data_IF_478734648399
#
_entry.id   IF_478734648399
#
_cell.length_a   1.000
_cell.length_b   1.000
_cell.length_c   1.000
_cell.angle_alpha   90.00
_cell.angle_beta   90.00
_cell.angle_gamma   90.00
#
_symmetry.space_group_name_H-M   'P 1'
#
loop_
_entity.id
_entity.type
_entity.pdbx_description
1 polymer ?
#
# COMPACT_ATOMS: atom_id res chain seq x y z
N UNK A 1 -29.60 13.85 -2.08
CA UNK A 1 -28.71 13.43 -3.13
C UNK A 1 -27.97 14.15 -3.63
N UNK A 2 -28.40 15.62 -4.32
CA UNK A 2 -27.56 16.57 -5.23
C UNK A 2 -26.85 16.96 -4.68
N UNK A 3 -27.02 17.43 -3.13
CA UNK A 3 -25.75 17.85 -2.35
C UNK A 3 -24.46 16.82 -2.33
N UNK A 4 -24.62 15.36 -2.59
CA UNK A 4 -23.51 14.54 -2.02
C UNK A 4 -22.74 14.48 -3.71
N UNK A 5 -23.59 14.62 -4.51
CA UNK A 5 -22.97 14.50 -5.69
C UNK A 5 -22.01 15.49 -5.97
N UNK A 6 -22.19 17.30 -5.50
CA UNK A 6 -21.92 18.17 -5.75
C UNK A 6 -20.00 17.72 -5.10
N UNK A 7 -20.21 17.42 -3.05
CA UNK A 7 -18.98 16.99 -2.77
C UNK A 7 -18.37 16.06 -3.38
N UNK A 8 -19.05 15.27 -3.89
CA UNK A 8 -18.14 14.23 -4.81
C UNK A 8 -17.34 14.62 -5.78
N UNK A 9 -17.97 15.56 -6.82
CA UNK A 9 -17.23 16.33 -7.86
C UNK A 9 -16.33 17.70 -7.60
N UNK A 10 -16.38 17.78 -6.05
CA UNK A 10 -14.97 18.54 -5.49
C UNK A 10 -13.81 17.95 -5.51
N UNK A 11 -14.09 16.41 -5.01
CA UNK A 11 -12.86 15.98 -5.11
C UNK A 11 -12.68 15.26 -5.98
N UNK A 12 -12.90 15.85 -7.74
CA UNK A 12 -12.76 15.51 -8.77
C UNK A 12 -12.03 16.34 -9.17
N UNK A 13 -12.01 17.25 -8.99
CA UNK A 13 -11.15 18.70 -9.36
C UNK A 13 -9.96 19.15 -8.59
N UNK A 14 -9.34 18.29 -7.53
CA UNK A 14 -8.31 18.68 -7.14
C UNK A 14 -6.76 17.67 -7.67
N UNK A 15 -7.18 17.41 -9.00
CA UNK A 15 -6.11 17.11 -9.46
C UNK A 15 -5.52 18.29 -9.88
N UNK A 16 -4.44 18.39 -8.52
CA UNK A 16 -3.30 19.60 -9.44
C UNK A 16 -2.84 19.17 -10.57
N UNK A 17 -2.88 19.59 -11.87
CA UNK A 17 -1.50 19.44 -12.61
C UNK A 17 -0.53 19.28 -12.04
N UNK A 18 0.66 18.28 -11.85
CA UNK A 18 1.65 18.09 -11.62
C UNK A 18 2.40 19.72 -12.59
N UNK A 19 2.58 20.72 -11.83
CA UNK A 19 2.71 22.10 -12.48
C UNK A 19 4.43 21.52 -12.66
N UNK A 20 5.38 21.56 -13.82
CA UNK A 20 6.47 21.35 -14.04
C UNK A 20 7.12 21.83 -13.30
N UNK A 21 7.39 21.49 -12.03
CA UNK A 21 8.19 22.51 -11.04
C UNK A 21 9.50 22.85 -11.83
N UNK A 22 9.86 24.22 -11.92
CA UNK A 22 10.82 24.75 -12.28
C UNK A 22 11.91 24.58 -11.33
N UNK A 23 12.74 23.52 -12.48
CA UNK A 23 13.52 22.59 -11.47
C UNK A 23 14.79 23.97 -10.91
N UNK A 24 15.01 24.47 -9.52
CA UNK A 24 16.08 25.25 -8.96
C UNK A 24 17.07 25.47 -9.87
N UNK A 25 17.99 26.27 -9.98
CA UNK A 25 19.23 26.22 -11.04
C UNK A 25 20.46 25.50 -10.17
N UNK A 26 20.00 25.17 -8.24
CA UNK A 26 20.80 24.35 -7.86
C UNK A 26 20.76 23.27 -7.66
N UNK A 27 19.05 22.24 -8.58
CA UNK A 27 19.11 20.92 -8.51
C UNK A 27 19.90 20.16 -9.77
N UNK A 28 20.04 21.34 -10.74
CA UNK A 28 21.37 21.19 -11.92
C UNK A 28 22.16 20.37 -11.22
N UNK A 29 22.74 21.00 -9.97
CA UNK A 29 24.34 20.43 -9.24
C UNK A 29 23.88 19.23 -8.85
N UNK A 30 22.84 18.25 -8.58
CA UNK A 30 22.30 17.41 -8.15
C UNK A 30 22.25 15.87 -9.15
N UNK A 31 21.92 16.64 -10.33
CA UNK A 31 21.17 15.91 -11.55
C UNK A 31 22.95 15.90 -12.42
N UNK A 32 24.59 16.33 -11.81
CA UNK A 32 25.49 16.83 -12.60
C UNK A 32 25.45 17.20 -13.87
N UNK A 33 24.34 17.95 -13.86
CA UNK A 33 24.42 19.14 -14.84
C UNK A 33 23.31 18.55 -16.47
N UNK A 34 22.91 17.76 -16.23
CA UNK A 34 21.65 17.33 -16.69
C UNK A 34 21.05 18.41 -17.51
N UNK A 35 20.84 18.26 -18.98
CA UNK A 35 19.58 19.46 -19.84
C UNK A 35 18.45 19.00 -19.40
N UNK A 36 17.70 19.72 -19.28
CA UNK A 36 16.23 20.28 -19.13
C UNK A 36 15.80 19.63 -20.55
N UNK A 37 14.39 20.03 -20.58
CA UNK A 37 13.47 19.66 -21.63
C UNK A 37 13.82 21.16 -22.82
N UNK A 38 13.30 21.81 -21.63
CA UNK A 38 13.68 23.98 -21.91
C UNK A 38 15.20 23.85 -22.74
N UNK A 39 16.22 23.30 -22.15
CA UNK A 39 17.77 23.93 -22.90
C UNK A 39 17.20 22.91 -24.41
N UNK A 40 17.13 21.64 -24.27
CA UNK A 40 16.72 20.85 -25.33
C UNK A 40 15.73 21.64 -26.67
N UNK A 41 14.79 22.44 -26.12
CA UNK A 41 13.85 23.07 -27.37
C UNK A 41 14.42 24.16 -27.47
N UNK A 42 15.33 25.08 -26.71
CA UNK A 42 15.95 26.46 -27.10
C UNK A 42 16.80 26.28 -27.93
N UNK A 43 17.78 24.83 -28.05
CA UNK A 43 18.64 24.42 -28.70
C UNK A 43 18.44 24.29 -30.05
N UNK A 44 17.21 23.61 -30.37
CA UNK A 44 16.33 23.78 -31.94
C UNK A 44 15.62 24.91 -32.51
N UNK A 45 15.34 25.98 -31.54
CA UNK A 45 15.09 27.12 -31.80
C UNK A 45 16.66 28.08 -32.47
N UNK A 46 18.01 27.30 -32.29
CA UNK A 46 19.05 27.75 -32.48
C UNK A 46 19.78 29.16 -31.49
N UNK A 47 19.01 29.08 -30.25
CA UNK A 47 19.75 29.89 -28.93
C UNK A 47 20.74 29.18 -28.28
N UNK A 48 22.08 29.95 -27.66
CA UNK A 48 22.80 29.51 -27.11
C UNK A 48 22.11 29.19 -25.76
N UNK A 49 22.74 28.04 -25.31
CA UNK A 49 22.35 27.88 -24.02
C UNK A 49 23.51 27.79 -23.09
N UNK A 50 23.39 28.40 -21.62
CA UNK A 50 24.55 28.63 -20.64
C UNK A 50 24.68 27.33 -20.42
N UNK A 51 25.82 26.39 -21.01
CA UNK A 51 25.82 25.01 -20.93
C UNK A 51 27.21 24.84 -19.43
N UNK A 52 27.89 26.26 -18.99
CA UNK A 52 28.59 26.59 -18.14
C UNK A 52 29.30 25.40 -17.33
N UNK A 53 28.05 24.87 -16.19
CA UNK A 53 27.38 23.82 -15.21
C UNK A 53 27.79 22.89 -15.75
N UNK A 54 27.88 22.33 -16.81
CA UNK A 54 27.77 21.13 -17.55
C UNK A 54 29.42 20.78 -17.85
N UNK A 55 29.67 21.82 -18.51
CA UNK A 55 31.33 21.84 -18.61
C UNK A 55 32.17 21.81 -17.34
N UNK A 56 31.89 22.35 -16.11
CA UNK A 56 32.25 22.08 -15.16
C UNK A 56 32.36 20.67 -14.51
N UNK A 57 31.24 20.11 -15.04
CA UNK A 57 30.89 18.56 -14.16
C UNK A 57 31.75 17.60 -15.28
N UNK A 58 31.18 17.67 -16.82
CA UNK A 58 31.66 16.54 -17.80
C UNK A 58 33.31 16.95 -18.24
N UNK A 59 33.65 18.33 -18.01
CA UNK A 59 34.57 18.58 -18.88
C UNK A 59 34.41 19.80 -20.25
N UNK A 60 35.40 20.49 -20.43
CA UNK A 60 35.21 21.14 -21.77
C UNK A 60 35.45 20.80 -22.80
N UNK A 61 34.64 20.42 -23.89
CA UNK A 61 34.94 20.20 -25.37
C UNK A 61 36.28 20.82 -25.81
N UNK A 62 36.92 21.52 -25.25
CA UNK A 62 38.27 22.00 -25.97
C UNK A 62 39.63 21.62 -25.14
N UNK A 63 39.38 20.77 -24.06
CA UNK A 63 39.86 19.62 -23.21
C UNK A 63 40.05 18.09 -23.76
N UNK A 64 39.03 17.93 -24.52
CA UNK A 64 38.98 16.87 -24.68
C UNK A 64 39.69 16.57 -26.67
N UNK A 65 40.27 18.09 -26.76
CA UNK A 65 40.96 17.61 -27.92
C UNK A 65 42.45 16.67 -27.48
N UNK A 66 42.73 17.07 -25.77
CA UNK A 66 43.84 16.08 -25.60
C UNK A 66 43.48 14.71 -25.21
N UNK A 67 42.45 14.44 -25.06
CA UNK A 67 41.67 12.94 -24.45
C UNK A 67 41.90 12.43 -25.90
N UNK A 68 41.48 12.83 -26.81
CA UNK A 68 41.49 12.51 -28.30
C UNK A 68 42.32 11.82 -28.51
N UNK A 69 43.51 12.95 -28.71
CA UNK A 69 44.86 12.35 -29.13
C UNK A 69 45.58 10.87 -28.51
N UNK A 70 45.17 10.98 -26.84
CA UNK A 70 45.42 9.91 -26.01
C UNK A 70 44.39 8.47 -26.55
N UNK A 71 43.45 8.62 -27.35
CA UNK A 71 42.73 7.66 -27.17
C UNK A 71 42.87 7.12 -28.82
N UNK A 72 43.60 7.80 -30.13
CA UNK A 72 43.63 7.39 -31.02
C UNK A 72 42.74 7.70 -32.33
N UNK A 73 41.63 8.80 -31.79
CA UNK A 73 40.76 8.95 -32.81
C UNK A 73 41.23 9.80 -34.23
N UNK A 74 40.99 8.89 -35.29
CA UNK A 74 41.42 9.61 -36.65
C UNK A 74 40.04 10.54 -36.75
N UNK A 75 40.23 11.96 -36.75
CA UNK A 75 39.66 12.90 -37.65
C UNK A 75 38.04 13.14 -37.47
N UNK A 76 37.74 12.61 -36.28
CA UNK A 76 36.25 12.51 -35.62
C UNK A 76 35.32 11.70 -36.09
N UNK A 77 36.39 10.40 -36.66
CA UNK A 77 36.02 8.73 -36.77
C UNK A 77 36.03 8.26 -36.00
N UNK A 78 34.87 7.07 -35.13
CA UNK A 78 35.07 6.65 -34.37
C UNK A 78 36.16 5.19 -34.90
N UNK A 79 37.04 4.76 -33.93
CA UNK A 79 38.13 4.31 -33.38
C UNK A 79 37.79 2.83 -33.27
N UNK A 80 37.49 1.73 -34.64
CA UNK A 80 37.00 0.12 -34.37
C UNK A 80 38.09 -0.79 -33.30
N UNK A 81 39.11 -0.10 -32.92
CA UNK A 81 40.07 -1.00 -32.48
C UNK A 81 40.08 -0.57 -30.73
N UNK A 82 39.85 0.27 -30.52
CA UNK A 82 39.98 1.24 -29.30
C UNK A 82 38.40 0.78 -28.91
N UNK A 83 37.45 0.83 -29.31
CA UNK A 83 35.92 -0.19 -29.04
C UNK A 83 35.81 -1.52 -29.05
N UNK A 84 36.99 -2.16 -29.73
CA UNK A 84 37.02 -3.54 -29.44
C UNK A 84 38.00 -4.20 -28.31
N UNK A 85 38.72 -3.04 -27.92
CA UNK A 85 39.94 -3.05 -26.78
C UNK A 85 39.27 -2.82 -25.37
N UNK A 86 37.51 -2.02 -25.33
CA UNK A 86 36.71 -1.61 -24.29
C UNK A 86 35.46 -3.30 -24.40
N UNK A 87 35.49 -3.19 -25.49
CA UNK A 87 34.15 -4.15 -25.09
C UNK A 87 34.99 -5.95 -24.82
N UNK A 88 35.87 -6.07 -24.97
CA UNK A 88 36.96 -7.56 -24.52
C UNK A 88 38.36 -6.90 -23.57
N UNK A 89 37.74 -6.19 -22.75
CA UNK A 89 38.62 -5.58 -21.64
C UNK A 89 39.86 -5.45 -21.89
N UNK A 90 40.62 -5.52 -23.14
CA UNK A 90 42.10 -5.65 -22.82
C UNK A 90 42.38 -4.10 -23.04
N UNK A 91 42.05 -2.90 -23.23
CA UNK A 91 42.20 -1.34 -23.26
C UNK A 91 42.58 -1.26 -22.00
N UNK A 92 43.70 -0.84 -21.65
CA UNK A 92 44.67 -0.25 -20.34
C UNK A 92 43.79 1.18 -20.61
N UNK A 93 42.17 1.73 -20.20
CA UNK A 93 41.85 2.71 -20.02
C UNK A 93 40.92 2.81 -18.52
N UNK A 94 41.23 3.76 -17.66
CA UNK A 94 40.19 3.12 -16.86
C UNK A 94 39.27 4.97 -16.74
N UNK A 95 38.11 4.89 -17.41
CA UNK A 95 36.87 6.01 -16.79
C UNK A 95 36.48 6.45 -15.72
N UNK A 96 36.71 7.36 -15.50
CA UNK A 96 36.38 7.53 -13.90
C UNK A 96 35.39 8.80 -14.22
N UNK A 97 33.57 8.59 -13.87
CA UNK A 97 33.01 9.97 -13.73
C UNK A 97 32.92 10.31 -12.32
N UNK A 98 33.24 11.73 -12.72
CA UNK A 98 33.58 12.54 -11.43
C UNK A 98 32.21 13.20 -10.97
N UNK A 99 31.11 12.78 -11.62
CA UNK A 99 29.63 13.25 -10.61
C UNK A 99 29.23 12.90 -9.63
N UNK A 100 28.32 13.70 -9.43
CA UNK A 100 27.86 13.11 -8.15
C UNK A 100 26.88 11.84 -8.49
N UNK A 101 26.30 11.76 -9.56
CA UNK A 101 25.57 10.50 -9.73
C UNK A 101 26.46 9.52 -10.08
N UNK A 102 27.88 9.27 -10.63
CA UNK A 102 28.37 8.61 -10.68
C UNK A 102 28.89 7.77 -10.02
N UNK A 103 28.74 8.31 -8.14
CA UNK A 103 29.04 7.63 -7.25
C UNK A 103 27.91 7.31 -6.21
N UNK A 104 26.50 7.56 -6.54
CA UNK A 104 25.53 7.35 -6.08
C UNK A 104 24.32 6.44 -6.97
N UNK A 105 24.77 6.13 -8.00
CA UNK A 105 23.99 4.82 -8.90
C UNK A 105 25.16 3.73 -8.54
N UNK A 106 24.96 3.07 -7.69
CA UNK A 106 25.32 1.73 -7.09
C UNK A 106 23.96 0.71 -7.88
N UNK A 107 24.46 0.11 -8.55
CA UNK A 107 23.03 -0.70 -9.47
C UNK A 107 23.21 -1.91 -8.69
N UNK A 108 23.94 -2.91 -7.74
CA UNK A 108 23.45 -4.06 -6.92
C UNK A 108 22.14 -3.69 -6.04
N UNK A 109 22.21 -2.77 -5.54
CA UNK A 109 20.48 -2.71 -4.59
C UNK A 109 19.75 -2.66 -5.61
N UNK A 110 19.24 -2.29 -6.60
CA UNK A 110 18.53 -1.83 -7.63
C UNK A 110 18.36 -3.42 -8.15
N UNK A 111 18.94 -4.70 -8.18
CA UNK A 111 18.99 -5.70 -8.48
C UNK A 111 18.41 -6.36 -7.94
N UNK A 112 18.80 -6.40 -6.60
CA UNK A 112 18.25 -6.94 -5.10
C UNK A 112 16.56 -6.65 -5.25
N UNK A 113 16.60 -5.47 -5.26
CA UNK A 113 14.89 -5.05 -5.23
C UNK A 113 14.17 -5.79 -6.68
N UNK A 114 14.61 -6.05 -7.58
CA UNK A 114 13.87 -6.57 -8.75
C UNK A 114 13.82 -7.85 -8.62
N UNK A 115 14.78 -9.05 -8.19
CA UNK A 115 14.80 -10.11 -7.93
C UNK A 115 13.61 -9.98 -6.77
N UNK A 116 13.74 -9.65 -5.40
CA UNK A 116 12.80 -10.33 -4.58
C UNK A 116 11.35 -9.76 -4.93
N UNK A 117 11.14 -8.86 -5.64
CA UNK A 117 9.77 -8.31 -6.32
C UNK A 117 9.59 -9.52 -7.32
N UNK A 118 10.25 -9.86 -8.15
CA UNK A 118 9.45 -10.65 -9.44
C UNK A 118 9.62 -12.01 -8.79
N UNK A 119 10.14 -12.83 -7.77
CA UNK A 119 10.26 -13.97 -6.81
C UNK A 119 9.39 -13.85 -5.69
N UNK A 120 10.32 -13.79 -4.77
CA UNK A 120 9.56 -13.93 -3.42
C UNK A 120 8.51 -12.90 -3.29
N UNK A 121 8.42 -12.11 -3.41
CA UNK A 121 7.15 -10.86 -3.30
C UNK A 121 5.74 -11.23 -3.60
N UNK A 122 5.94 -11.82 -5.36
CA UNK A 122 4.91 -12.73 -6.26
C UNK A 122 4.82 -14.08 -5.75
N UNK A 123 5.37 -14.73 -4.90
CA UNK A 123 5.45 -15.97 -4.77
C UNK A 123 4.43 -15.94 -3.25
N UNK A 124 5.00 -14.95 -2.35
CA UNK A 124 3.91 -14.74 -1.09
C UNK A 124 2.75 -13.92 -1.30
N UNK A 125 2.43 -13.43 -2.11
CA UNK A 125 1.07 -12.92 -2.92
C UNK A 125 0.31 -13.97 -3.11
N UNK A 126 0.89 -15.10 -4.09
CA UNK A 126 0.08 -16.03 -4.89
C UNK A 126 -0.57 -17.17 -3.64
N UNK A 127 0.80 -17.51 -3.18
CA UNK A 127 0.15 -18.48 -1.49
C UNK A 127 -0.40 -18.00 -0.26
N UNK A 128 0.18 -16.58 -0.14
CA UNK A 128 -0.89 -15.82 1.14
C UNK A 128 -2.63 -15.77 0.56
N UNK A 129 -2.62 -15.44 -0.50
CA UNK A 129 -4.05 -14.76 -1.02
C UNK A 129 -4.50 -16.30 -1.13
N UNK A 130 -4.04 -16.99 -2.32
CA UNK A 130 -4.29 -17.83 -2.89
C UNK A 130 -4.57 -19.56 -1.52
N UNK A 131 -3.75 -19.12 -0.36
CA UNK A 131 -3.94 -20.83 0.68
C UNK A 131 -4.97 -20.02 1.07
N UNK A 132 -5.57 -18.26 1.65
CA UNK A 132 -6.33 -17.87 2.60
C UNK A 132 -7.57 -18.61 1.77
N UNK A 133 -7.90 -18.02 0.02
CA UNK A 133 -8.92 -18.75 -0.31
C UNK A 133 -9.28 -20.08 -0.18
N UNK A 134 -8.72 -20.90 -0.80
CA UNK A 134 -8.51 -22.16 -0.23
C UNK A 134 -8.58 -22.31 0.98
N UNK A 135 -8.01 -22.28 1.98
CA UNK A 135 -8.40 -22.20 3.36
C UNK A 135 -9.98 -22.33 3.81
N UNK A 136 -10.35 -20.87 3.77
CA UNK A 136 -11.69 -20.64 3.06
C UNK A 136 -12.92 -21.34 2.87
N UNK A 137 -12.61 -21.44 1.77
CA UNK A 137 -13.29 -23.13 0.10
C UNK A 137 -13.60 -23.90 1.78
N UNK A 138 -12.20 -24.59 1.68
CA UNK A 138 -11.68 -26.38 2.36
C UNK A 138 -12.84 -25.73 3.61
N UNK A 139 -12.74 -24.79 4.67
CA UNK A 139 -13.39 -24.68 5.98
C UNK A 139 -15.11 -24.44 5.38
N UNK A 140 -15.48 -23.88 4.94
CA UNK A 140 -16.85 -23.57 4.39
C UNK A 140 -17.95 -25.16 3.87
N UNK A 141 -16.49 -25.96 2.96
CA UNK A 141 -17.28 -27.33 2.63
C UNK A 141 -16.89 -28.17 3.66
N UNK A 142 -16.38 -28.42 4.46
CA UNK A 142 -16.15 -28.65 5.74
C UNK A 142 -17.18 -28.68 7.04
N UNK A 143 -17.44 -27.08 7.41
CA UNK A 143 -18.30 -26.86 8.60
C UNK A 143 -19.45 -26.15 8.04
N UNK A 144 -19.64 -25.69 7.13
CA UNK A 144 -21.02 -25.57 5.98
C UNK A 144 -20.93 -23.72 6.65
N UNK A 145 -22.26 -22.95 6.40
CA UNK A 145 -22.61 -21.73 6.89
C UNK A 145 -23.28 -21.99 8.30
N UNK A 146 -22.77 -21.03 9.27
CA UNK A 146 -23.02 -20.49 10.64
C UNK A 146 -24.38 -20.82 10.95
N UNK A 147 -25.87 -21.32 11.23
CA UNK A 147 -27.04 -20.68 11.19
C UNK A 147 -26.99 -19.85 12.71
N UNK A 148 -28.04 -19.13 12.53
CA UNK A 148 -28.93 -19.32 13.73
C UNK A 148 -29.32 -20.38 14.24
N UNK A 149 -29.45 -20.86 15.36
CA UNK A 149 -30.04 -22.25 16.50
C UNK A 149 -31.02 -22.17 17.04
N UNK A 150 -31.55 -20.95 17.25
CA UNK A 150 -33.03 -20.75 18.05
C UNK A 150 -33.97 -20.42 16.91
N UNK A 151 -35.55 -20.37 17.09
CA UNK A 151 -36.50 -19.95 16.75
C UNK A 151 -36.88 -18.27 16.02
N UNK A 152 -35.89 -17.84 14.94
CA UNK A 152 -36.09 -16.24 14.38
C UNK A 152 -37.45 -15.38 15.19
N UNK A 153 -37.62 -14.92 15.96
CA UNK A 153 -38.57 -13.88 16.73
C UNK A 153 -39.26 -13.14 15.70
N UNK A 154 -38.38 -12.77 14.24
CA UNK A 154 -38.90 -11.93 13.58
C UNK A 154 -39.06 -10.78 13.99
N UNK A 155 -37.84 -10.00 14.63
CA UNK A 155 -37.91 -8.87 15.43
C UNK A 155 -36.87 -8.21 15.12
N UNK A 156 -35.98 -7.30 14.38
CA UNK A 156 -35.03 -6.98 14.06
C UNK A 156 -34.30 -5.71 15.74
N UNK A 157 -33.25 -5.26 15.51
CA UNK A 157 -32.88 -4.73 16.55
C UNK A 157 -31.67 -3.53 15.79
N UNK A 158 -31.26 -2.48 16.17
CA UNK A 158 -30.80 -1.56 15.41
C UNK A 158 -29.30 -1.90 16.07
N UNK A 159 -28.06 -2.26 15.21
CA UNK A 159 -27.35 -2.07 15.31
C UNK A 159 -26.04 -1.18 15.03
N UNK A 160 -26.67 -0.74 13.95
CA UNK A 160 -25.31 0.22 13.32
C UNK A 160 -25.96 1.39 12.49
N UNK A 161 -25.80 2.67 13.24
CA UNK A 161 -26.52 3.81 12.52
C UNK A 161 -25.80 4.01 10.80
N UNK A 162 -26.45 4.82 10.37
CA UNK A 162 -26.42 5.12 8.81
C UNK A 162 -24.80 5.59 8.56
N UNK A 163 -24.64 6.87 9.70
CA UNK A 163 -22.99 7.16 9.33
C UNK A 163 -22.41 6.13 10.04
N UNK A 164 -22.34 5.17 10.79
CA UNK A 164 -21.46 4.09 11.02
C UNK A 164 -21.07 3.19 9.60
N UNK A 165 -22.04 2.64 8.86
CA UNK A 165 -22.53 1.97 7.72
C UNK A 165 -21.48 2.42 6.69
N UNK A 166 -21.89 4.11 6.20
CA UNK A 166 -21.40 4.76 5.45
C UNK A 166 -19.92 4.86 5.77
N UNK A 167 -19.33 4.99 6.92
CA UNK A 167 -17.42 5.08 6.77
C UNK A 167 -17.13 3.72 6.76
N UNK A 168 -18.08 2.64 7.17
CA UNK A 168 -17.90 1.21 7.11
C UNK A 168 -17.61 0.65 5.40
N UNK A 169 -18.99 0.87 4.27
CA UNK A 169 -18.56 0.85 3.46
C UNK A 169 -18.04 2.01 2.33
N UNK A 170 -17.28 3.18 3.00
CA UNK A 170 -16.33 3.65 2.05
C UNK A 170 -15.03 2.65 2.70
N UNK A 171 -15.01 2.33 3.18
CA UNK A 171 -13.38 1.63 3.63
C UNK A 171 -13.15 0.93 2.69
N UNK A 172 -14.52 0.25 2.78
CA UNK A 172 -14.50 -1.29 2.50
C UNK A 172 -14.32 -1.50 0.49
N UNK A 173 -15.33 -0.31 -0.33
CA UNK A 173 -15.06 -0.54 -1.13
C UNK A 173 -14.06 0.57 -2.01
N UNK A 174 -13.56 1.41 -0.99
CA UNK A 174 -11.93 1.76 -0.98
C UNK A 174 -10.96 1.06 -1.03
N UNK A 175 -10.87 0.31 -0.10
CA UNK A 175 -9.98 -1.10 -0.05
C UNK A 175 -9.91 -1.64 -0.95
N UNK A 176 -11.04 -2.29 -1.56
CA UNK A 176 -11.30 -3.63 -2.73
C UNK A 176 -10.53 -2.85 -4.11
N UNK A 177 -10.97 -1.62 -4.52
CA UNK A 177 -10.25 -0.99 -5.52
C UNK A 177 -8.94 -1.23 -5.49
N UNK A 178 -8.61 -0.59 -4.18
CA UNK A 178 -7.25 -0.35 -4.02
C UNK A 178 -6.49 -1.76 -3.92
N UNK A 179 -7.03 -2.78 -3.38
CA UNK A 179 -6.24 -4.32 -3.67
C UNK A 179 -6.36 -4.33 -5.07
N UNK A 180 -7.10 -4.68 -6.08
CA UNK A 180 -7.18 -4.56 -7.21
C UNK A 180 -6.34 -4.21 -7.92
N UNK A 181 -6.20 -2.87 -7.59
CA UNK A 181 -5.31 -2.18 -8.45
C UNK A 181 -4.18 -2.24 -8.11
N UNK A 182 -3.48 -2.63 -6.85
CA UNK A 182 -2.19 -2.89 -6.13
C UNK A 182 -1.90 -4.33 -6.98
N UNK A 183 -2.83 -5.28 -6.98
CA UNK A 183 -2.56 -6.68 -7.18
C UNK A 183 -2.14 -6.58 -8.78
N UNK A 184 -2.82 -5.50 -9.97
CA UNK A 184 -2.83 -5.29 -11.55
C UNK A 184 -1.27 -4.71 -11.60
N UNK A 185 -0.73 -4.11 -10.67
CA UNK A 185 0.80 -3.26 -10.27
C UNK A 185 1.67 -4.80 -10.13
N UNK A 186 1.44 -4.66 -9.02
CA UNK A 186 1.60 -6.74 -8.57
C UNK A 186 2.44 -7.56 -9.75
N UNK A 187 1.04 -8.11 -10.06
CA UNK A 187 1.01 -8.92 -10.87
C UNK A 187 1.57 -8.35 -12.62
N UNK A 188 1.35 -7.48 -12.91
CA UNK A 188 1.84 -6.36 -14.43
C UNK A 188 2.86 -7.13 -15.30
N UNK A 189 4.00 -7.25 -14.79
CA UNK A 189 5.17 -7.85 -15.67
C UNK A 189 5.15 -9.68 -15.93
N UNK A 190 4.68 -10.40 -14.72
CA UNK A 190 4.82 -11.84 -14.57
C UNK A 190 3.71 -12.24 -15.19
N UNK A 191 2.40 -12.09 -15.23
CA UNK A 191 1.06 -12.50 -15.46
C UNK A 191 0.58 -11.93 -16.94
N UNK A 192 0.22 -10.36 -16.41
CA UNK A 192 -0.86 -9.63 -17.35
C UNK A 192 -0.51 -9.29 -18.39
N UNK A 193 1.18 -9.17 -18.27
CA UNK A 193 2.04 -8.32 -20.08
C UNK A 193 2.04 -9.32 -20.49
N UNK A 194 2.61 -10.98 -20.75
CA UNK A 194 2.41 -12.45 -20.80
C UNK A 194 0.99 -12.63 -21.68
N UNK A 195 -0.16 -12.25 -21.18
CA UNK A 195 -1.75 -12.80 -21.14
C UNK A 195 -2.07 -11.83 -22.10
N UNK A 196 -1.81 -10.00 -22.19
CA UNK A 196 -2.26 -9.25 -22.69
C UNK A 196 -1.54 -8.61 -23.63
N UNK A 197 -0.17 -8.54 -23.63
CA UNK A 197 0.52 -8.14 -24.35
C UNK A 197 0.95 -6.18 -23.64
N UNK A 198 2.22 -5.88 -24.39
CA UNK A 198 2.68 -4.65 -23.42
C UNK A 198 1.90 -3.68 -23.67
N UNK A 199 1.37 -3.33 -24.74
CA UNK A 199 0.51 -2.29 -24.95
C UNK A 199 -0.75 -2.09 -24.14
N UNK A 200 -1.82 -2.90 -24.40
CA UNK A 200 -2.81 -3.53 -23.27
C UNK A 200 -2.36 -3.01 -21.92
N UNK A 201 -1.49 -3.53 -21.14
CA UNK A 201 -0.91 -3.67 -19.90
C UNK A 201 -0.45 -2.35 -20.04
N UNK A 202 -0.16 -1.52 -20.32
CA UNK A 202 0.54 -0.22 -20.45
C UNK A 202 -0.64 0.89 -20.37
N UNK A 203 -2.09 0.71 -20.98
CA UNK A 203 -3.11 1.46 -20.65
C UNK A 203 -3.69 1.21 -19.46
N UNK A 204 -3.50 0.25 -19.03
CA UNK A 204 -4.45 -0.92 -17.84
C UNK A 204 -3.69 -0.25 -16.86
N UNK A 205 -1.86 -0.51 -16.81
CA UNK A 205 -1.29 0.02 -15.42
C UNK A 205 -1.49 1.57 -15.25
N UNK A 206 -1.41 2.45 -15.78
CA UNK A 206 -1.86 3.70 -15.95
C UNK A 206 -2.88 4.28 -15.46
N UNK A 207 -4.06 3.84 -15.78
CA UNK A 207 -5.66 3.68 -14.98
C UNK A 207 -5.31 3.83 -13.89
N UNK A 208 -4.82 1.79 -13.56
CA UNK A 208 -4.59 1.54 -12.17
C UNK A 208 -3.92 2.52 -11.43
N UNK A 209 -2.76 3.08 -11.69
CA UNK A 209 -1.78 4.09 -10.77
C UNK A 209 -2.76 5.15 -10.70
N UNK A 210 -3.99 5.77 -11.68
CA UNK A 210 -4.43 7.16 -11.72
C UNK A 210 -5.47 6.86 -10.31
N UNK A 211 -6.20 5.59 -10.55
CA UNK A 211 -7.33 4.75 -9.60
C UNK A 211 -6.65 4.76 -8.13
N UNK A 212 -5.70 4.00 -7.53
CA UNK A 212 -5.42 4.09 -7.01
C UNK A 212 -4.70 5.19 -5.67
N UNK A 213 -3.89 5.90 -6.62
CA UNK A 213 -3.94 7.44 -5.68
C UNK A 213 -4.57 7.52 -5.70
N UNK A 214 -5.79 8.21 -6.04
CA UNK A 214 -6.98 8.90 -6.07
C UNK A 214 -8.08 8.10 -4.99
N UNK A 215 -8.17 7.27 -5.20
CA UNK A 215 -9.13 6.28 -4.10
C UNK A 215 -8.04 6.42 -2.90
N UNK A 216 -6.81 6.17 -2.65
CA UNK A 216 -6.33 6.11 -1.63
C UNK A 216 -6.86 7.27 -0.19
N UNK A 217 -7.01 8.52 -0.55
CA UNK A 217 -7.36 9.37 -0.04
C UNK A 217 -8.97 9.37 0.48
N UNK A 218 -9.81 8.43 0.04
CA UNK A 218 -11.11 8.09 0.36
C UNK A 218 -10.88 6.86 1.44
N UNK A 219 -9.65 5.73 1.49
CA UNK A 219 -9.57 4.99 2.27
C UNK A 219 -8.73 5.87 3.64
N UNK A 220 -7.86 6.59 3.69
CA UNK A 220 -7.22 7.16 4.74
C UNK A 220 -8.57 8.03 5.32
N UNK A 221 -9.05 8.89 4.57
CA UNK A 221 -10.45 9.68 5.46
C UNK A 221 -11.51 8.55 6.19
N UNK A 222 -12.04 7.08 5.53
CA UNK A 222 -12.68 6.38 6.12
C UNK A 222 -12.29 5.38 7.38
N UNK A 223 -10.60 5.38 7.08
CA UNK A 223 -10.13 4.75 8.10
C UNK A 223 -10.21 5.35 9.57
N UNK A 224 -10.05 7.06 9.65
CA UNK A 224 -9.91 7.76 10.67
C UNK A 224 -11.65 8.16 10.97
N UNK A 225 -12.46 7.89 9.88
CA UNK A 225 -13.94 8.15 9.92
C UNK A 225 -14.71 7.07 11.60
N UNK A 226 -14.16 5.73 10.60
CA UNK A 226 -13.90 4.13 11.39
C UNK A 226 -13.38 3.85 12.60
N UNK A 227 -12.26 4.77 12.70
CA UNK A 227 -11.38 5.23 13.95
C UNK A 227 -12.27 5.13 15.11
N UNK A 228 -12.70 6.71 14.78
CA UNK A 228 -13.50 8.16 15.99
C UNK A 228 -14.69 6.79 15.92
N UNK A 229 -15.55 6.64 15.08
CA UNK A 229 -16.92 5.84 15.61
C UNK A 229 -16.70 4.94 16.29
N UNK A 230 -15.76 3.57 16.62
CA UNK A 230 -15.80 2.38 17.21
C UNK A 230 -14.67 2.21 18.08
N UNK A 231 -13.45 3.37 18.29
CA UNK A 231 -12.29 2.92 19.04
C UNK A 231 -12.35 2.66 20.53
N UNK A 232 -13.24 3.38 21.06
CA UNK A 232 -13.92 2.91 22.64
C UNK A 232 -14.71 1.40 22.54
N UNK A 233 -15.67 1.51 21.34
CA UNK A 233 -16.27 0.18 21.52
C UNK A 233 -15.41 -1.46 21.22
N UNK A 234 -13.93 -1.52 20.76
CA UNK A 234 -13.22 -2.10 20.16
C UNK A 234 -11.98 -2.12 21.34
N UNK A 235 -12.23 -1.35 22.45
CA UNK A 235 -10.83 -1.68 23.63
C UNK A 235 -11.22 -3.04 24.19
N UNK A 236 -10.26 -3.88 24.51
CA UNK A 236 -10.05 -5.09 24.90
C UNK A 236 -10.64 -5.38 26.31
N UNK A 237 -11.38 -6.22 26.49
CA UNK A 237 -11.79 -6.52 27.71
C UNK A 237 -11.72 -7.87 28.37
N UNK A 238 -12.03 -8.43 29.56
CA UNK A 238 -12.28 -9.76 30.50
C UNK A 238 -12.96 -10.87 29.34
N UNK A 239 -13.93 -10.29 28.75
CA UNK A 239 -14.71 -11.08 28.03
C UNK A 239 -14.38 -11.41 26.48
N UNK A 240 -13.50 -10.70 26.16
CA UNK A 240 -12.88 -11.08 24.94
C UNK A 240 -11.88 -12.48 24.79
N UNK A 241 -11.03 -12.47 25.93
CA UNK A 241 -10.41 -13.76 26.53
C UNK A 241 -10.71 -15.02 26.49
N UNK A 242 -11.93 -14.77 27.12
CA UNK A 242 -13.17 -16.01 27.16
C UNK A 242 -13.81 -16.26 25.61
N UNK A 243 -14.14 -15.28 25.31
CA UNK A 243 -14.53 -15.40 23.74
C UNK A 243 -13.30 -16.83 22.64
N UNK A 244 -11.99 -16.16 22.66
CA UNK A 244 -10.90 -16.33 22.25
C UNK A 244 -10.33 -17.59 22.23
N UNK A 245 -10.59 -18.20 23.71
CA UNK A 245 -10.55 -19.37 24.54
C UNK A 245 -11.43 -20.24 23.63
N UNK A 246 -12.67 -19.89 23.22
CA UNK A 246 -13.87 -20.76 22.61
C UNK A 246 -13.55 -20.62 21.02
N UNK A 247 -12.85 -19.94 20.58
CA UNK A 247 -13.33 -19.48 18.85
C UNK A 247 -14.05 -19.02 18.65
N UNK A 248 -14.58 -18.23 19.65
CA UNK A 248 -15.77 -17.72 19.11
C UNK A 248 -17.03 -18.35 18.90
N UNK A 249 -17.21 -19.92 19.22
CA UNK A 249 -18.09 -20.64 18.73
C UNK A 249 -17.77 -21.78 16.92
N UNK A 250 -17.02 -21.25 16.82
CA UNK A 250 -16.43 -21.39 15.21
C UNK A 250 -16.52 -23.23 14.98
N UNK A 251 -15.77 -23.90 16.03
CA UNK A 251 -15.92 -25.44 15.70
C UNK A 251 -17.27 -26.20 16.76
N UNK A 252 -18.51 -25.14 16.64
CA UNK A 252 -19.40 -25.51 17.73
C UNK A 252 -19.67 -25.39 19.14
N UNK A 253 -20.55 -25.86 19.82
CA UNK A 253 -20.62 -25.61 20.83
C UNK A 253 -21.48 -24.25 21.52
N UNK A 254 -21.39 -23.39 22.90
CA UNK A 254 -21.70 -22.65 23.57
C UNK A 254 -21.23 -21.62 22.75
N UNK A 255 -21.96 -20.19 22.68
CA UNK A 255 -21.88 -18.73 22.06
C UNK A 255 -21.63 -18.11 23.10
N UNK A 256 -19.74 -18.12 23.01
CA UNK A 256 -19.54 -17.36 24.27
C UNK A 256 -20.20 -15.83 24.30
N UNK A 257 -20.09 -15.36 25.36
CA UNK A 257 -20.61 -13.45 25.30
C UNK A 257 -20.11 -12.77 25.58
N UNK A 258 -20.91 -11.99 24.00
CA UNK A 258 -20.12 -10.99 24.13
C UNK A 258 -20.55 -9.32 23.38
N UNK A 259 -20.20 -8.02 23.64
CA UNK A 259 -20.92 -6.91 23.81
C UNK A 259 -21.24 -6.51 22.08
N UNK A 260 -21.09 -5.15 22.18
CA UNK A 260 -21.20 -4.35 20.94
C UNK A 260 -20.46 -5.18 19.82
N UNK A 261 -18.94 -5.91 20.09
CA UNK A 261 -17.90 -6.12 19.20
C UNK A 261 -17.78 -7.46 19.55
N UNK A 262 -17.51 -8.43 19.54
CA UNK A 262 -16.76 -9.80 20.41
C UNK A 262 -15.09 -9.66 19.53
N UNK A 263 -14.39 -10.39 20.15
CA UNK A 263 -13.01 -10.42 20.39
C UNK A 263 -12.46 -10.76 18.85
N UNK A 264 -13.12 -11.28 17.71
CA UNK A 264 -12.78 -11.68 16.61
C UNK A 264 -13.27 -10.38 15.63
N UNK A 265 -13.69 -9.10 16.16
CA UNK A 265 -14.09 -8.02 15.60
C UNK A 265 -13.36 -6.80 16.29
N UNK A 266 -12.88 -7.35 17.49
CA UNK A 266 -12.15 -6.11 17.59
C UNK A 266 -10.52 -6.49 17.29
N UNK A 267 -10.80 -7.46 17.14
CA UNK A 267 -8.93 -8.07 16.33
C UNK A 267 -8.92 -7.52 14.86
N UNK A 268 -10.01 -7.63 13.96
CA UNK A 268 -10.09 -7.43 12.55
C UNK A 268 -9.95 -5.89 12.40
N UNK A 269 -10.96 -5.06 13.84
CA UNK A 269 -10.71 -3.43 13.67
C UNK A 269 -9.26 -3.05 14.04
N UNK A 270 -8.92 -3.54 15.18
CA UNK A 270 -6.97 -3.33 15.36
C UNK A 270 -6.43 -3.33 13.97
N UNK A 271 -6.23 -4.91 13.29
CA UNK A 271 -5.96 -5.17 12.57
C UNK A 271 -5.99 -4.27 11.14
N UNK A 272 -6.52 -3.14 10.99
CA UNK A 272 -7.22 -2.18 9.89
C UNK A 272 -6.75 -1.21 10.60
N UNK A 273 -7.17 -0.67 11.70
CA UNK A 273 -6.91 0.35 12.23
C UNK A 273 -4.82 0.22 12.16
N UNK A 274 -4.10 -0.17 12.66
CA UNK A 274 -2.89 -0.64 12.34
C UNK A 274 -2.12 -0.65 10.96
N UNK A 275 -2.72 -1.66 10.37
CA UNK A 275 -2.03 -1.98 9.06
C UNK A 275 -2.57 -0.85 8.45
N UNK A 276 -3.75 -0.26 8.18
CA UNK A 276 -4.30 0.35 6.95
C UNK A 276 -3.68 1.44 7.53
N UNK A 277 -3.58 2.04 8.58
CA UNK A 277 -2.96 2.96 9.38
C UNK A 277 -1.24 3.29 8.84
N UNK A 278 -0.43 1.97 8.60
CA UNK A 278 0.68 1.62 8.17
C UNK A 278 1.18 1.80 6.75
N UNK A 279 -0.17 1.34 6.08
CA UNK A 279 0.06 1.04 4.44
C UNK A 279 0.16 2.45 3.94
N UNK A 280 -1.25 3.57 4.84
CA UNK A 280 -1.50 5.06 4.63
C UNK A 280 -0.31 5.42 4.67
N UNK A 281 0.68 5.85 5.47
CA UNK A 281 1.97 6.14 5.40
C UNK A 281 3.07 5.78 4.74
N UNK A 282 3.23 4.32 4.49
CA UNK A 282 4.06 4.54 3.55
C UNK A 282 3.66 4.30 1.86
N UNK A 283 2.22 4.38 1.97
CA UNK A 283 1.35 5.10 0.28
C UNK A 283 1.66 6.66 0.24
N UNK A 284 1.65 7.51 1.35
CA UNK A 284 1.94 8.50 1.20
C UNK A 284 3.57 9.05 1.10
N UNK A 285 4.53 7.84 1.50
CA UNK A 285 5.96 8.15 0.55
C UNK A 285 6.11 8.00 -0.50
N UNK A 286 5.16 7.07 -0.67
CA UNK A 286 5.06 6.68 -2.30
C UNK A 286 4.43 7.77 -3.01
N UNK A 287 3.59 8.12 -2.52
CA UNK A 287 2.98 9.34 -3.43
C UNK A 287 4.13 10.63 -3.43
N UNK A 288 4.63 11.24 -2.37
CA UNK A 288 5.05 12.12 -1.87
C UNK A 288 6.86 11.71 -2.21
N UNK A 289 7.62 11.04 -3.31
CA UNK A 289 8.58 10.24 -3.28
C UNK A 289 9.65 11.41 -3.25
N UNK A 290 10.58 10.93 -2.01
CA UNK A 290 12.07 11.66 -1.65
C UNK A 290 11.70 12.88 -0.57
N UNK A 291 10.07 13.27 -0.50
CA UNK A 291 10.16 13.90 0.40
C UNK A 291 9.49 13.46 1.72
N UNK A 292 8.88 12.43 1.76
CA UNK A 292 8.87 11.69 3.03
C UNK A 292 9.42 10.47 3.17
N UNK A 293 10.80 10.67 4.27
CA UNK A 293 11.65 9.52 4.29
C UNK A 293 11.63 8.61 5.85
N UNK A 294 10.57 7.77 5.43
CA UNK A 294 9.91 7.07 6.96
C UNK A 294 11.05 5.92 7.16
N UNK A 295 11.92 5.01 6.18
CA UNK A 295 12.44 3.84 6.40
C UNK A 295 14.11 4.77 7.18
N UNK A 296 14.28 5.20 6.70
CA UNK A 296 15.91 5.59 7.10
C UNK A 296 15.83 6.09 8.34
N UNK A 297 14.72 6.94 9.02
CA UNK A 297 14.63 7.41 10.90
C UNK A 297 14.38 6.22 11.24
N UNK A 298 13.03 5.60 10.69
CA UNK A 298 12.90 4.34 11.65
C UNK A 298 13.92 3.19 11.29
N UNK A 299 14.91 3.25 11.05
CA UNK A 299 15.75 2.54 10.91
C UNK A 299 16.94 2.66 11.92
N UNK A 300 17.16 4.18 12.20
CA UNK A 300 18.13 4.55 12.81
C UNK A 300 17.55 4.93 14.18
N UNK A 301 16.48 5.18 14.62
CA UNK A 301 15.80 4.89 15.77
C UNK A 301 15.87 3.43 16.63
N UNK A 302 15.24 2.26 15.43
CA UNK A 302 15.67 1.24 15.86
C UNK A 302 16.86 0.68 16.35
N UNK A 303 17.92 0.98 15.67
CA UNK A 303 19.41 0.64 15.75
C UNK A 303 19.65 1.40 17.20
N UNK A 304 19.51 2.82 17.31
CA UNK A 304 19.47 3.46 18.48
C UNK A 304 18.88 3.27 19.83
N UNK A 305 18.16 1.98 19.19
CA UNK A 305 17.36 1.29 20.70
C UNK A 305 18.10 -0.11 20.81
N UNK A 306 18.96 -0.51 20.25
CA UNK A 306 19.66 -1.63 19.72
C UNK A 306 18.61 -2.55 19.61
N UNK A 307 17.65 -2.36 18.98
CA UNK A 307 16.75 -3.54 19.03
C UNK A 307 16.97 -4.19 17.91
N UNK A 308 17.80 -4.53 16.89
CA UNK A 308 18.36 -5.25 16.27
C UNK A 308 18.69 -6.61 16.35
N UNK A 309 19.93 -6.05 17.34
CA UNK A 309 21.39 -7.28 18.69
C UNK A 309 20.39 -7.54 19.57
N UNK A 310 19.03 -6.76 20.29
CA UNK A 310 17.87 -7.95 21.22
C UNK A 310 17.76 -9.02 20.11
N UNK A 311 18.07 -9.10 18.70
CA UNK A 311 17.36 -10.56 17.94
C UNK A 311 18.49 -11.16 17.42
N UNK A 312 19.53 -10.91 17.62
CA UNK A 312 20.85 -11.32 17.40
C UNK A 312 20.94 -10.75 15.55
N UNK A 313 20.79 -9.71 15.00
CA UNK A 313 20.62 -9.30 13.87
C UNK A 313 21.61 -7.89 13.70
N UNK A 314 22.57 -7.70 12.66
CA UNK A 314 23.11 -7.05 12.75
C UNK A 314 22.59 -4.98 12.75
N UNK A 315 22.87 -4.17 12.54
CA UNK A 315 22.51 -2.71 12.51
C UNK A 315 21.46 -2.59 11.33
N UNK A 316 20.59 -2.21 11.28
CA UNK A 316 19.26 -2.16 9.90
C UNK A 316 20.69 -0.81 9.14
N UNK A 317 20.41 -0.76 7.79
CA UNK A 317 21.00 0.13 7.14
C UNK A 317 20.85 1.28 7.26
N UNK A 318 21.63 2.34 7.20
CA UNK A 318 21.68 3.45 7.28
C UNK A 318 22.42 4.09 7.19
N UNK A 319 23.33 5.25 6.55
CA UNK A 319 21.87 5.69 5.74
C UNK A 319 21.49 5.15 4.49
N UNK A 320 19.87 5.76 4.50
CA UNK A 320 20.04 5.37 3.11
C UNK A 320 19.95 5.90 2.50
N UNK A 321 19.82 5.82 0.83
CA UNK A 321 19.91 6.93 -0.50
C UNK A 321 18.37 6.67 -1.08
N UNK A 322 17.88 7.60 -1.48
CA UNK A 322 16.55 8.45 -1.61
C UNK A 322 15.81 7.02 -2.02
N UNK A 323 17.13 6.38 -2.94
CA UNK A 323 16.43 4.96 -3.75
C UNK A 323 15.90 3.80 -3.31
N UNK A 324 16.94 3.37 -2.19
CA UNK A 324 16.29 2.39 -0.79
C UNK A 324 15.53 3.01 0.15
N UNK A 325 15.09 4.28 0.21
CA UNK A 325 13.79 4.25 0.93
C UNK A 325 12.63 4.30 0.15
N UNK A 326 12.64 4.53 -1.22
CA UNK A 326 11.61 4.53 -1.89
C UNK A 326 11.46 2.23 -2.46
N UNK A 327 12.59 2.13 -1.93
CA UNK A 327 12.47 0.52 -2.37
C UNK A 327 11.78 0.23 -0.89
N UNK A 328 12.08 0.18 0.54
CA UNK A 328 11.68 -0.60 1.44
C UNK A 328 10.62 0.14 1.70
N UNK A 329 9.94 1.37 1.68
CA UNK A 329 8.33 1.68 1.16
C UNK A 329 7.70 1.25 0.46
N UNK A 330 7.89 0.36 -0.87
CA UNK A 330 7.27 -0.12 -1.67
C UNK A 330 7.69 -1.72 -0.96
N UNK A 331 8.10 -2.29 -0.43
CA UNK A 331 8.44 -3.65 0.13
C UNK A 331 7.29 -3.69 1.16
N UNK A 332 7.57 -2.94 2.13
CA UNK A 332 6.23 -2.58 3.45
C UNK A 332 4.99 -2.50 2.81
N UNK A 333 4.89 -1.48 2.09
CA UNK A 333 4.01 -1.49 1.50
C UNK A 333 2.92 -2.20 0.84
N UNK A 334 3.37 -3.48 0.44
CA UNK A 334 3.50 -4.38 -0.42
C UNK A 334 2.79 -5.77 0.64
N UNK A 335 3.93 -5.89 1.03
CA UNK A 335 3.84 -6.98 2.50
C UNK A 335 2.42 -6.80 3.60
N UNK A 336 2.50 -5.72 4.07
CA UNK A 336 1.23 -5.21 5.14
C UNK A 336 -0.12 -5.11 4.01
N UNK A 337 0.02 -4.60 2.71
CA UNK A 337 -1.02 -4.91 1.86
C UNK A 337 -1.35 -6.30 2.13
N UNK A 338 -0.94 -7.12 1.08
CA UNK A 338 -0.74 -8.45 1.26
C UNK A 338 -1.56 -9.34 2.47
N UNK A 339 -0.95 -9.06 3.64
CA UNK A 339 -1.53 -9.18 5.12
C UNK A 339 -2.99 -8.97 5.54
N UNK A 340 -2.64 -7.62 4.94
CA UNK A 340 -4.41 -7.31 5.42
C UNK A 340 -5.32 -7.91 4.54
N UNK A 341 -4.94 -7.86 3.04
CA UNK A 341 -5.87 -8.41 2.08
C UNK A 341 -6.13 -9.60 2.60
N UNK A 342 -5.64 -11.04 3.02
CA UNK A 342 -5.75 -11.88 3.60
C UNK A 342 -6.68 -11.90 4.63
N UNK A 343 -6.57 -11.26 5.93
CA UNK A 343 -7.86 -10.90 6.67
C UNK A 343 -8.63 -10.44 6.17
N UNK A 344 -9.06 -9.61 5.55
CA UNK A 344 -10.19 -8.91 4.94
C UNK A 344 -10.55 -10.00 4.05
N UNK A 345 -10.00 -10.80 3.60
CA UNK A 345 -10.63 -12.16 2.54
C UNK A 345 -11.58 -12.91 3.52
N UNK A 346 -11.06 -12.99 5.13
CA UNK A 346 -11.42 -14.11 6.27
C UNK A 346 -12.96 -13.22 6.71
N UNK A 347 -12.93 -11.69 6.91
CA UNK A 347 -13.77 -10.47 7.32
C UNK A 347 -14.99 -10.66 6.31
N UNK A 348 -14.75 -10.68 4.62
CA UNK A 348 -15.75 -10.95 3.83
C UNK A 348 -16.44 -12.39 3.83
N UNK A 349 -16.04 -13.05 3.92
CA UNK A 349 -15.88 -14.69 4.23
C UNK A 349 -16.86 -14.65 5.34
N UNK A 350 -16.54 -14.29 6.68
CA UNK A 350 -17.73 -14.38 7.83
C UNK A 350 -18.86 -13.04 7.45
N UNK A 351 -18.54 -11.92 7.28
CA UNK A 351 -19.54 -11.17 7.22
C UNK A 351 -20.58 -10.84 6.16
N UNK A 352 -20.44 -12.16 5.33
CA UNK A 352 -21.57 -12.87 4.14
C UNK A 352 -22.06 -14.32 4.07
N UNK A 353 -21.13 -14.70 3.16
CA UNK A 353 -21.19 -16.62 3.23
C UNK A 353 -21.49 -17.39 4.39
N UNK A 354 -20.42 -17.12 5.28
CA UNK A 354 -20.07 -17.52 5.81
C UNK A 354 -21.03 -17.67 7.62
N UNK A 355 -21.69 -16.97 7.90
CA UNK A 355 -22.29 -16.39 9.21
C UNK A 355 -23.93 -16.27 8.61
N UNK A 356 -25.17 -16.57 8.75
CA UNK A 356 -26.73 -16.33 8.46
C UNK A 356 -26.65 -14.99 9.60
N UNK A 357 -27.44 -14.16 8.84
CA UNK A 357 -27.52 -12.52 9.29
C UNK A 357 -26.57 -11.82 9.32
N UNK A 358 -25.01 -11.78 9.36
CA UNK A 358 -23.94 -10.75 9.38
C UNK A 358 -23.61 -10.07 8.58
N UNK A 359 -24.85 -9.60 7.65
CA UNK A 359 -24.72 -9.07 6.23
C UNK A 359 -25.29 -8.00 6.55
N UNK A 360 -26.52 -8.61 7.25
CA UNK A 360 -27.83 -7.52 7.65
C UNK A 360 -27.20 -6.41 8.48
N UNK A 361 -26.27 -6.25 9.06
CA UNK A 361 -25.89 -5.40 10.32
C UNK A 361 -25.52 -4.20 9.42
N UNK A 362 -24.21 -4.59 8.15
CA UNK A 362 -24.14 -3.45 7.53
C UNK A 362 -24.39 -2.92 6.14
N UNK A 363 -25.29 -3.76 5.92
CA UNK A 363 -26.36 -4.04 4.55
C UNK A 363 -27.76 -3.38 5.26
N UNK A 364 -28.38 -3.50 5.89
CA UNK A 364 -29.44 -2.64 6.28
C UNK A 364 -29.33 -1.87 7.89
N UNK A 365 -28.62 -2.16 8.52
CA UNK A 365 -28.13 -1.46 9.79
C UNK A 365 -28.80 -2.15 10.97
N UNK A 366 -29.47 -3.16 10.87
CA UNK A 366 -30.44 -4.09 11.66
C UNK A 366 -30.17 -5.46 11.48
N UNK A 367 -29.96 -5.64 12.90
CA UNK A 367 -30.13 -7.74 12.97
C UNK A 367 -31.30 -8.24 13.65
N UNK A 368 -31.49 -9.39 13.02
CA UNK A 368 -32.33 -10.54 13.83
C UNK A 368 -32.57 -10.07 15.68
N UNK A 369 -33.08 -10.64 16.18
CA UNK A 369 -32.76 -10.28 17.63
C UNK A 369 -32.58 -11.35 18.26
N UNK A 370 -33.26 -12.76 17.73
CA UNK A 370 -31.48 -14.56 17.77
C UNK A 370 -30.91 -14.21 17.70
N UNK A 371 -30.82 -13.79 16.81
CA UNK A 371 -29.14 -13.30 15.94
C UNK A 371 -28.14 -12.60 17.28
N UNK A 372 -28.68 -11.72 17.87
CA UNK A 372 -28.05 -10.98 18.68
C UNK A 372 -27.72 -11.31 20.06
N UNK A 373 -28.72 -12.50 20.17
CA UNK A 373 -28.64 -13.10 21.40
C UNK A 373 -28.00 -14.09 21.19
N UNK A 374 -27.95 -15.23 20.32
CA UNK A 374 -26.59 -15.84 20.27
C UNK A 374 -25.10 -15.31 20.02
N UNK A 375 -24.58 -14.61 19.47
CA UNK A 375 -23.70 -13.34 18.37
C UNK A 375 -22.85 -12.57 19.38
N UNK A 376 -24.39 -11.77 20.38
CA UNK A 376 -24.11 -11.00 21.27
C UNK A 376 -24.66 -10.49 22.26
N UNK A 377 -24.30 -11.41 23.45
CA UNK A 377 -25.54 -11.98 24.09
C UNK A 377 -25.84 -10.87 25.41
N UNK A 378 -24.44 -9.87 25.77
CA UNK A 378 -24.18 -8.96 26.42
C UNK A 378 -25.12 -7.77 25.96
N UNK A 379 -24.57 -7.54 24.70
CA UNK A 379 -25.22 -6.23 23.70
C UNK A 379 -26.34 -6.09 23.50
N UNK A 380 -27.10 -7.25 23.20
CA UNK A 380 -28.46 -7.88 22.98
C UNK A 380 -29.60 -7.39 24.25
N UNK A 381 -28.72 -8.20 25.37
CA UNK A 381 -29.60 -7.43 26.84
C UNK A 381 -29.57 -5.98 27.05
N UNK A 382 -28.58 -5.31 27.00
CA UNK A 382 -28.42 -4.13 27.35
C UNK A 382 -29.42 -3.42 26.45
N UNK A 383 -29.60 -3.46 24.89
CA UNK A 383 -31.03 -3.12 23.95
C UNK A 383 -32.28 -2.94 24.59
N UNK A 384 -32.15 -4.24 24.82
CA UNK A 384 -33.52 -5.11 25.05
C UNK A 384 -34.02 -4.22 26.29
N UNK A 385 -33.08 -3.97 27.32
CA UNK A 385 -33.53 -3.58 28.59
C UNK A 385 -33.59 -2.22 29.00
N UNK A 386 -32.77 -1.69 27.67
CA UNK A 386 -33.03 0.15 27.65
C UNK A 386 -34.66 0.74 26.98
N UNK A 387 -34.86 -0.54 25.81
CA UNK A 387 -36.31 -0.74 25.41
C UNK A 387 -37.51 -0.76 26.42
N UNK A 388 -37.72 -1.62 26.90
CA UNK A 388 -38.24 -2.09 28.35
C UNK A 388 -38.30 -0.86 29.09
N UNK A 389 -37.32 -0.14 29.51
CA UNK A 389 -37.35 1.14 30.16
C UNK A 389 -37.94 2.34 29.74
N UNK A 390 -37.88 2.25 28.46
CA UNK A 390 -38.14 3.64 27.64
C UNK A 390 -39.68 3.25 27.38
N UNK A 391 -39.79 2.12 27.48
CA UNK A 391 -41.50 1.99 27.12
C UNK A 391 -42.61 2.04 28.48
N UNK A 392 -41.28 1.74 29.49
CA UNK A 392 -42.56 1.86 30.96
C UNK A 392 -42.61 3.53 31.66
N UNK A 393 -41.85 4.27 30.83
CA UNK A 393 -41.99 5.59 31.09
C UNK A 393 -42.67 6.63 30.19
N UNK A 394 -43.42 6.14 29.37
CA UNK A 394 -44.46 6.60 28.47
C UNK A 394 -45.62 6.24 28.65
#
# INVERSE_FOLDING_TARGET
MLRLLALLSLMWTVSIPALAQEVPADARASTGGAQTLEDIMRRQEGEKIDDSFRRDVTGDPAAAAATTDQLGTLGGSSDPDLWRALRYGSANITTQARNPAATTIMQDGGMWWLEFREGPLLNTAVFLLGGTLFLLTVFYLARGRMRIDGEKTGRTIVRFRAVERFGHWLLASSFIVLGITGLISLFGRKVLIPAFGHESFSFLAVISKLVHNNISWAFMVALVIIFFAWVVHNLPDKTDLRWLARAGGLFGGEHPPAKKFNAGQKLIFWAVIVLGGSISLSGLSLLFPFEINLFGHTFSTLNSWGLPGMFGLDDLPYPLSPQEEMQYAQLWHALVSLILTAIIFAHIYLGSVGMEGAFDAMGKGEVEEQWAREHHSIWAQEVLDGEANSTEKT
#
